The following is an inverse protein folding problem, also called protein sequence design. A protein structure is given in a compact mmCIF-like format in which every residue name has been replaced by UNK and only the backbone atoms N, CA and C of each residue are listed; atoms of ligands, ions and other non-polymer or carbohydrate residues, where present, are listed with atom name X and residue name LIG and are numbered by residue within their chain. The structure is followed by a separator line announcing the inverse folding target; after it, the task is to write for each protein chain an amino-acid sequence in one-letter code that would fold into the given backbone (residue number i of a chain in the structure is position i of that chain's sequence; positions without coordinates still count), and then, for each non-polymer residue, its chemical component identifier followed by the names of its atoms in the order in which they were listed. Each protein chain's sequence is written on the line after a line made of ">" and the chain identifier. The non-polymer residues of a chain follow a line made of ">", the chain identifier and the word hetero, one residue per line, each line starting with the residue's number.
data_IF_461750165982
#
_entry.id   IF_461750165982
#
_cell.length_a   1.000
_cell.length_b   1.000
_cell.length_c   1.000
_cell.angle_alpha   90.00
_cell.angle_beta   90.00
_cell.angle_gamma   90.00
#
_symmetry.space_group_name_H-M   'P 1'
#
loop_
_entity.id
_entity.type
_entity.pdbx_description
1 polymer ?
#
# COMPACT_ATOMS: atom_id res chain seq x y z
N UNK A 1 24.51 -9.72 -6.19
CA UNK A 1 22.59 -9.45 -5.77
C UNK A 1 22.72 -8.16 -5.19
N UNK A 2 21.18 -7.53 -5.44
CA UNK A 2 20.66 -6.60 -4.59
C UNK A 2 20.53 -6.79 -2.95
N UNK A 3 20.55 -5.65 -2.33
CA UNK A 3 20.47 -5.36 -1.20
C UNK A 3 19.58 -4.44 -0.82
N UNK A 4 18.83 -4.42 0.03
CA UNK A 4 17.69 -3.62 0.58
C UNK A 4 18.30 -1.78 0.94
N UNK A 5 19.71 -2.23 1.58
CA UNK A 5 20.56 -0.69 1.21
C UNK A 5 21.02 -0.20 -0.47
N UNK A 6 21.19 -0.98 -1.44
CA UNK A 6 20.84 -0.37 -2.87
C UNK A 6 19.81 -0.21 -2.79
N UNK A 7 18.67 -0.37 -2.62
CA UNK A 7 17.39 -0.19 -3.35
C UNK A 7 16.44 1.23 -2.57
N UNK A 8 17.14 0.80 -0.82
CA UNK A 8 17.22 2.57 -0.12
C UNK A 8 17.74 3.49 -0.62
N UNK A 9 18.97 3.41 -0.66
CA UNK A 9 19.99 4.38 -1.48
C UNK A 9 19.45 5.03 -2.54
N UNK A 10 18.44 4.50 -3.87
CA UNK A 10 17.84 4.94 -4.84
C UNK A 10 16.99 5.75 -4.20
N UNK A 11 15.92 5.32 -3.42
CA UNK A 11 14.68 5.70 -3.41
C UNK A 11 15.61 7.15 -2.29
N UNK A 12 16.20 7.35 -1.26
CA UNK A 12 16.46 8.45 -0.22
C UNK A 12 17.18 9.65 -1.56
N UNK A 13 18.09 9.28 -2.52
CA UNK A 13 18.58 10.09 -3.80
C UNK A 13 17.34 10.73 -4.70
N UNK A 14 16.30 10.11 -4.63
CA UNK A 14 15.19 10.29 -5.37
C UNK A 14 14.39 11.43 -4.78
N UNK A 15 14.57 10.72 -3.40
CA UNK A 15 13.58 12.40 -2.35
C UNK A 15 14.71 13.34 -2.25
N UNK A 16 15.66 13.50 -2.03
CA UNK A 16 16.68 14.30 -1.58
C UNK A 16 16.57 15.11 -2.74
N UNK A 17 16.50 14.56 -4.27
CA UNK A 17 16.98 15.49 -5.97
C UNK A 17 15.85 15.49 -5.96
N UNK A 18 14.37 15.63 -6.11
CA UNK A 18 13.63 15.50 -6.57
C UNK A 18 13.71 14.71 -7.89
N UNK A 19 14.34 13.68 -8.20
CA UNK A 19 15.11 13.19 -9.45
C UNK A 19 13.58 11.81 -9.61
N UNK A 20 12.87 11.62 -8.60
CA UNK A 20 11.85 10.67 -9.42
C UNK A 20 11.78 10.13 -10.45
N UNK A 21 11.89 10.16 -11.41
CA UNK A 21 11.67 9.88 -12.68
C UNK A 21 12.93 9.15 -13.35
N UNK A 22 14.20 9.46 -12.91
CA UNK A 22 15.68 8.52 -12.92
C UNK A 22 15.23 7.42 -11.43
N UNK A 23 14.95 7.50 -10.44
CA UNK A 23 14.74 6.60 -10.12
C UNK A 23 14.29 5.38 -10.41
N UNK A 24 12.99 5.11 -11.06
CA UNK A 24 12.03 4.67 -11.80
C UNK A 24 12.68 3.44 -13.12
N UNK A 25 13.20 4.60 -13.89
CA UNK A 25 14.41 3.86 -15.05
C UNK A 25 14.95 3.08 -14.05
N UNK A 26 15.97 3.26 -13.43
CA UNK A 26 16.68 2.64 -12.52
C UNK A 26 15.77 1.43 -11.70
N UNK A 27 14.93 1.28 -11.44
CA UNK A 27 14.22 0.07 -10.87
C UNK A 27 13.77 -0.72 -11.91
N UNK A 28 13.60 -0.15 -13.42
CA UNK A 28 12.83 -0.65 -14.47
C UNK A 28 13.82 -1.51 -15.44
N UNK A 29 15.26 -0.85 -15.17
CA UNK A 29 16.61 -1.19 -15.63
C UNK A 29 17.18 -2.79 -14.58
N UNK A 30 17.15 -2.17 -13.50
CA UNK A 30 17.21 -3.21 -12.40
C UNK A 30 16.28 -4.80 -12.01
N UNK A 31 15.01 -4.30 -12.64
CA UNK A 31 13.70 -5.66 -12.89
C UNK A 31 14.13 -6.31 -14.08
N UNK A 32 14.80 -5.70 -15.01
CA UNK A 32 15.41 -6.44 -16.34
C UNK A 32 16.35 -7.23 -15.96
N UNK A 33 17.56 -7.18 -14.93
CA UNK A 33 18.44 -8.27 -14.25
C UNK A 33 19.06 -9.27 -13.56
N UNK A 34 18.18 -10.24 -13.79
CA UNK A 34 17.30 -11.64 -13.18
C UNK A 34 18.89 -12.20 -12.75
N UNK A 35 20.03 -11.74 -12.77
CA UNK A 35 21.22 -12.48 -12.28
C UNK A 35 21.45 -11.46 -10.83
N UNK A 36 20.97 -10.35 -10.76
CA UNK A 36 20.84 -9.29 -9.78
C UNK A 36 20.26 -9.94 -8.59
N UNK A 37 18.80 -10.50 -9.25
CA UNK A 37 17.36 -10.75 -8.11
C UNK A 37 17.87 -11.85 -6.58
N UNK A 38 17.53 -11.50 -5.73
CA UNK A 38 17.06 -12.37 -4.81
C UNK A 38 16.07 -12.99 -4.24
N UNK A 39 15.52 -13.63 -3.18
CA UNK A 39 14.51 -13.70 -2.78
C UNK A 39 13.33 -12.69 -2.13
N UNK A 40 14.23 -11.63 -1.58
CA UNK A 40 13.10 -10.49 -1.08
C UNK A 40 13.43 -9.13 -2.55
N UNK A 41 14.58 -9.00 -3.09
CA UNK A 41 14.63 -8.36 -4.10
C UNK A 41 14.64 -9.10 -4.98
N UNK A 42 12.89 -9.16 -6.10
CA UNK A 42 12.97 -9.87 -6.76
C UNK A 42 12.14 -8.72 -8.01
N UNK A 43 11.83 -9.72 -9.03
CA UNK A 43 11.53 -8.64 -10.25
C UNK A 43 10.46 -7.61 -9.94
N UNK A 44 9.56 -8.71 -9.43
CA UNK A 44 8.21 -7.88 -9.25
C UNK A 44 8.22 -6.46 -8.17
N UNK A 45 9.35 -6.91 -6.81
CA UNK A 45 9.51 -6.07 -6.40
C UNK A 45 10.32 -4.77 -6.60
N UNK A 46 10.89 -4.68 -7.48
CA UNK A 46 11.68 -3.53 -8.23
C UNK A 46 10.90 -3.01 -9.25
N UNK A 47 9.62 -3.66 -10.05
CA UNK A 47 8.55 -3.10 -10.73
C UNK A 47 7.72 -2.31 -9.79
N UNK A 48 7.60 -2.56 -8.63
CA UNK A 48 6.60 -1.81 -7.62
C UNK A 48 7.47 -0.42 -7.04
N UNK A 49 8.46 -0.98 -7.07
CA UNK A 49 9.38 0.35 -6.57
C UNK A 49 9.41 1.96 -7.43
N UNK A 50 9.63 0.85 -9.02
CA UNK A 50 9.18 1.73 -10.00
C UNK A 50 8.54 2.14 -10.21
N UNK A 51 7.05 2.04 -10.35
CA UNK A 51 5.92 2.33 -10.25
C UNK A 51 5.46 3.49 -9.01
N UNK A 52 6.27 2.99 -7.76
CA UNK A 52 6.11 4.22 -6.89
C UNK A 52 6.71 5.49 -7.09
N UNK A 53 7.87 5.59 -7.77
CA UNK A 53 8.43 6.41 -8.29
C UNK A 53 7.64 6.78 -9.55
N UNK A 54 7.33 6.04 -10.11
CA UNK A 54 6.52 6.37 -11.29
C UNK A 54 5.10 7.67 -11.08
N UNK A 55 4.71 7.30 -9.99
CA UNK A 55 3.35 7.67 -9.33
C UNK A 55 4.10 9.30 -8.45
N UNK A 56 5.27 9.25 -7.94
CA UNK A 56 6.15 9.97 -7.43
C UNK A 56 6.31 11.55 -8.43
N UNK A 57 6.58 10.89 -9.39
CA UNK A 57 6.87 12.23 -10.79
C UNK A 57 5.52 12.28 -11.51
N UNK A 58 4.75 11.82 -11.58
CA UNK A 58 3.60 12.09 -11.62
C UNK A 58 2.87 11.59 -12.58
N UNK A 59 3.64 10.09 -13.44
CA UNK A 59 3.25 9.45 -14.40
C UNK A 59 2.91 8.29 -14.23
N UNK A 60 1.38 8.40 -14.04
CA UNK A 60 0.67 7.09 -13.68
C UNK A 60 0.55 6.15 -14.81
N UNK A 61 0.14 7.05 -15.85
CA UNK A 61 0.69 6.09 -16.52
C UNK A 61 1.48 4.73 -17.03
N UNK A 62 3.08 5.68 -16.59
CA UNK A 62 3.95 4.30 -16.37
C UNK A 62 3.79 3.59 -15.08
N UNK A 63 3.19 3.92 -13.91
CA UNK A 63 2.90 3.65 -12.81
C UNK A 63 2.31 2.18 -12.99
N UNK A 64 1.11 2.27 -13.96
CA UNK A 64 -0.27 1.21 -14.07
C UNK A 64 0.65 0.13 -14.70
N UNK A 65 1.77 0.71 -15.80
CA UNK A 65 2.33 -0.29 -16.20
C UNK A 65 3.00 -1.15 -15.41
N UNK A 66 4.23 -0.67 -14.71
CA UNK A 66 4.82 -1.24 -13.60
C UNK A 66 4.06 -2.04 -12.53
N UNK A 67 2.64 -1.54 -12.24
CA UNK A 67 2.40 -2.63 -11.23
C UNK A 67 1.48 -3.60 -11.56
N UNK A 68 1.12 -3.85 -13.01
CA UNK A 68 0.13 -4.44 -13.57
C UNK A 68 1.37 -5.66 -14.26
N UNK A 69 2.72 -4.96 -14.54
CA UNK A 69 3.78 -6.20 -14.80
C UNK A 69 4.20 -7.07 -13.49
N UNK A 70 4.26 -6.11 -12.34
CA UNK A 70 4.29 -6.68 -10.56
C UNK A 70 3.33 -7.80 -10.83
N UNK A 71 2.31 -7.53 -11.12
CA UNK A 71 0.87 -8.47 -10.63
C UNK A 71 0.93 -10.12 -11.88
N UNK A 72 1.90 -9.60 -12.82
CA UNK A 72 1.68 -10.50 -14.05
C UNK A 72 3.21 -11.69 -13.47
N UNK A 73 4.08 -10.94 -13.05
CA UNK A 73 5.55 -11.72 -12.77
C UNK A 73 4.61 -12.39 -11.58
N UNK A 74 4.29 -12.08 -10.21
CA UNK A 74 3.89 -13.34 -9.22
C UNK A 74 4.95 -13.10 -8.27
N UNK A 75 5.99 -12.57 -8.44
CA UNK A 75 7.27 -13.05 -7.32
C UNK A 75 6.55 -12.41 -5.89
N UNK A 76 6.99 -13.20 -4.90
CA UNK A 76 6.71 -12.60 -3.65
C UNK A 76 6.98 -10.95 -3.40
N UNK A 77 6.30 -10.75 -2.44
CA UNK A 77 5.93 -9.29 -2.14
C UNK A 77 4.98 -9.47 -0.71
N UNK A 78 5.55 -7.66 -0.05
CA UNK A 78 5.37 -8.01 1.23
C UNK A 78 3.91 -7.72 1.28
N UNK A 79 3.26 -6.57 0.68
CA UNK A 79 2.05 -6.21 0.27
C UNK A 79 1.77 -6.50 -1.44
N UNK A 80 0.58 -7.29 -1.53
CA UNK A 80 -0.08 -7.37 -3.26
C UNK A 80 0.33 -6.23 -3.85
N UNK A 81 0.34 -6.48 -5.02
CA UNK A 81 0.70 -5.27 -6.05
C UNK A 81 -0.34 -5.00 -6.33
N UNK A 82 -1.45 -5.57 -6.71
CA UNK A 82 -2.84 -4.83 -6.56
C UNK A 82 -2.90 -3.49 -5.86
N UNK A 83 -2.79 -3.90 -4.65
CA UNK A 83 -3.10 -2.43 -3.70
C UNK A 83 -2.67 -0.99 -4.46
N UNK A 84 -1.34 -1.01 -4.93
CA UNK A 84 -1.08 -0.17 -5.53
C UNK A 84 -1.54 -0.13 -7.19
N UNK A 85 -1.48 -0.85 -7.79
CA UNK A 85 -2.38 -0.69 -9.13
C UNK A 85 -3.77 0.14 -8.91
N UNK A 86 -3.99 -0.39 -7.86
CA UNK A 86 -5.61 0.24 -7.13
C UNK A 86 -5.62 1.78 -7.15
N UNK A 87 -4.66 2.30 -6.16
CA UNK A 87 -4.48 3.73 -6.10
C UNK A 87 -3.98 4.05 -7.38
N UNK A 88 -3.19 3.92 -8.16
CA UNK A 88 -2.47 4.20 -9.34
C UNK A 88 -3.96 4.80 -10.50
N UNK A 89 -4.59 3.62 -10.36
CA UNK A 89 -5.87 3.42 -11.09
C UNK A 89 -6.67 4.78 -10.84
N UNK A 90 -7.36 4.85 -9.28
CA UNK A 90 -7.83 5.91 -8.78
C UNK A 90 -7.40 7.31 -9.17
N UNK A 91 -5.89 7.44 -9.22
CA UNK A 91 -5.46 9.05 -9.37
C UNK A 91 -5.66 9.53 -10.67
N UNK A 92 -5.40 8.18 -11.88
CA UNK A 92 -5.76 8.41 -13.18
C UNK A 92 -6.68 8.44 -13.84
N UNK A 93 -7.84 8.30 -12.54
CA UNK A 93 -9.48 8.40 -13.16
C UNK A 93 -10.25 7.61 -13.85
N UNK A 94 -9.42 6.07 -13.74
CA UNK A 94 -9.49 4.71 -13.92
C UNK A 94 -10.92 3.99 -13.56
N UNK A 95 -11.81 4.84 -13.18
CA UNK A 95 -12.97 4.22 -12.01
C UNK A 95 -13.38 3.25 -12.01
N UNK A 96 -13.82 2.58 -13.22
CA UNK A 96 -14.01 1.13 -13.29
C UNK A 96 -13.56 -0.31 -13.00
N UNK A 97 -11.83 0.24 -13.73
CA UNK A 97 -11.49 -1.03 -13.23
C UNK A 97 -10.90 -0.64 -12.18
N UNK A 98 -10.45 0.39 -11.13
CA UNK A 98 -10.43 0.45 -9.64
C UNK A 98 -11.25 -0.27 -8.88
N UNK A 99 -12.61 -0.01 -9.09
CA UNK A 99 -13.68 -0.85 -8.85
C UNK A 99 -13.97 -1.78 -9.19
N UNK A 100 -13.51 -2.46 -10.13
CA UNK A 100 -13.60 -4.27 -10.25
C UNK A 100 -12.19 -4.73 -9.55
N UNK A 101 -11.07 -4.52 -9.58
CA UNK A 101 -9.86 -4.51 -8.99
C UNK A 101 -10.15 -4.52 -6.83
N UNK A 102 -10.83 -3.52 -6.70
CA UNK A 102 -11.21 -3.48 -5.14
C UNK A 102 -12.08 -4.70 -4.55
N UNK A 103 -13.19 -5.35 -5.73
CA UNK A 103 -13.76 -6.26 -5.67
C UNK A 103 -12.99 -7.44 -5.30
N UNK A 104 -11.92 -7.26 -5.73
CA UNK A 104 -11.01 -8.80 -6.25
C UNK A 104 -9.90 -8.90 -4.80
N UNK A 105 -9.81 -7.56 -4.63
CA UNK A 105 -9.14 -7.57 -3.46
C UNK A 105 -9.59 -7.62 -1.95
N UNK A 106 -10.77 -7.58 -2.25
CA UNK A 106 -12.07 -8.09 -1.01
C UNK A 106 -12.20 -9.49 -1.20
N UNK A 107 -12.10 -9.80 -2.10
CA UNK A 107 -12.55 -11.56 -2.44
C UNK A 107 -11.06 -12.84 -2.16
N UNK A 108 -10.06 -11.61 -2.06
CA UNK A 108 -8.60 -12.53 -1.16
C UNK A 108 -8.94 -12.69 -0.13
N UNK A 109 -9.89 -11.99 0.94
CA UNK A 109 -9.72 -12.72 2.11
C UNK A 109 -8.31 -12.47 2.87
N UNK A 110 -7.47 -11.47 2.66
CA UNK A 110 -6.00 -11.49 3.45
C UNK A 110 -6.33 -11.57 4.67
N UNK A 111 -5.44 -12.49 5.56
CA UNK A 111 -5.07 -12.25 7.50
C UNK A 111 -4.09 -11.67 7.47
N UNK A 112 -3.05 -10.04 6.64
CA UNK A 112 -2.58 -9.56 6.71
C UNK A 112 -3.26 -8.02 6.96
N UNK A 113 -2.88 -7.73 8.02
CA UNK A 113 -3.23 -6.47 8.23
C UNK A 113 -2.70 -4.97 7.43
N UNK A 114 -1.50 -5.00 7.14
CA UNK A 114 -0.88 -4.25 6.34
C UNK A 114 -1.67 -4.25 4.57
N UNK A 115 -1.88 -5.54 4.42
CA UNK A 115 -2.83 -4.94 3.38
C UNK A 115 -3.87 -4.40 3.18
N UNK A 116 -4.86 -4.37 4.46
CA UNK A 116 -6.41 -3.92 4.45
C UNK A 116 -5.54 -1.98 4.90
N UNK A 117 -4.86 -1.87 5.54
CA UNK A 117 -4.56 -0.51 5.99
C UNK A 117 -4.26 0.29 4.60
N UNK A 118 -3.07 -0.77 3.77
CA UNK A 118 -2.68 0.02 2.10
C UNK A 118 -3.90 0.20 1.59
N UNK A 119 -4.96 -0.51 1.62
CA UNK A 119 -5.92 -0.06 0.86
C UNK A 119 -7.05 0.81 1.34
N UNK A 120 -7.15 0.60 2.62
CA UNK A 120 -7.84 1.81 3.14
C UNK A 120 -7.50 3.41 3.16
N UNK A 121 -5.80 3.43 3.49
CA UNK A 121 -5.59 4.89 3.34
C UNK A 121 -5.33 5.42 1.59
N UNK A 122 -5.06 4.23 1.15
CA UNK A 122 -5.35 5.08 -0.60
C UNK A 122 -6.63 5.30 -0.83
N UNK A 123 -7.10 4.84 -0.01
CA UNK A 123 -9.27 5.22 -0.09
C UNK A 123 -9.03 6.61 0.38
N UNK A 124 -8.84 6.69 1.63
CA UNK A 124 -8.52 8.10 2.40
C UNK A 124 -8.41 8.94 1.38
N UNK A 125 -7.09 8.88 0.99
CA UNK A 125 -6.33 9.29 0.60
C UNK A 125 -6.80 10.37 -1.18
N UNK A 126 -7.93 9.57 -1.25
CA UNK A 126 -8.45 9.73 -2.39
C UNK A 126 -10.12 10.44 -2.05
N UNK A 127 -9.90 10.48 -0.58
CA UNK A 127 -11.53 11.52 -0.49
C UNK A 127 -12.42 10.30 -0.30
N UNK A 128 -12.42 8.99 -0.48
CA UNK A 128 -13.32 7.70 -0.41
C UNK A 128 -13.25 7.27 0.91
N UNK A 129 -13.93 8.61 2.01
CA UNK A 129 -13.74 7.99 3.07
C UNK A 129 -14.40 6.74 4.01
N UNK A 130 -16.01 6.70 3.51
CA UNK A 130 -16.95 5.89 3.26
C UNK A 130 -16.85 4.48 2.97
N UNK A 131 -15.66 4.36 2.11
CA UNK A 131 -15.01 3.36 1.75
C UNK A 131 -14.02 2.82 2.48
N UNK A 132 -12.70 4.01 2.93
CA UNK A 132 -11.51 3.46 3.80
C UNK A 132 -12.16 3.26 5.26
N UNK A 133 -13.52 3.59 5.87
CA UNK A 133 -14.12 2.89 7.15
C UNK A 133 -14.21 2.05 6.51
N UNK A 134 -14.94 1.36 5.71
CA UNK A 134 -15.04 -0.42 5.65
C UNK A 134 -13.88 -0.93 5.80
N UNK A 135 -13.05 -0.41 4.72
CA UNK A 135 -11.99 -1.42 4.48
C UNK A 135 -10.71 -1.45 6.34
N UNK A 136 -11.05 -0.36 6.74
CA UNK A 136 -10.05 -0.23 7.92
C UNK A 136 -11.27 -1.34 8.50
N UNK A 137 -12.26 -1.55 9.38
CA UNK A 137 -13.43 -2.10 10.13
C UNK A 137 -12.90 -3.65 9.60
N UNK A 138 -13.14 -3.90 8.31
CA UNK A 138 -13.06 -5.15 7.59
C UNK A 138 -11.42 -5.49 8.20
N UNK A 139 -10.65 -4.96 7.98
CA UNK A 139 -9.01 -5.58 8.31
C UNK A 139 -9.18 -5.89 9.52
N UNK A 140 -9.07 -5.23 10.80
CA UNK A 140 -9.83 -5.27 11.92
C UNK A 140 -10.03 -6.65 12.29
N UNK A 141 -11.28 -6.81 11.97
CA UNK A 141 -12.51 -7.98 12.07
C UNK A 141 -11.74 -9.28 11.21
N UNK A 142 -11.21 -9.15 10.08
CA UNK A 142 -10.70 -10.46 9.92
C UNK A 142 -8.90 -10.84 10.59
N UNK A 143 -8.41 -9.87 11.03
CA UNK A 143 -7.11 -10.20 11.40
C UNK A 143 -7.03 -10.08 12.76
N UNK A 144 -8.16 -10.09 13.62
CA UNK A 144 -8.44 -9.83 14.79
C UNK A 144 -8.19 -11.26 15.73
N UNK A 145 -7.98 -12.42 15.09
CA UNK A 145 -8.22 -13.15 15.22
C UNK A 145 -6.71 -13.81 15.24
N UNK A 146 -6.11 -13.74 14.02
CA UNK A 146 -4.66 -14.09 13.41
C UNK A 146 -3.25 -13.86 14.22
N UNK A 147 -3.04 -14.57 13.80
CA UNK A 147 -1.54 -14.82 15.02
C UNK A 147 -0.97 -13.69 13.95
N UNK A 148 -0.54 -12.24 14.29
CA UNK A 148 -0.29 -11.06 13.93
C UNK A 148 0.10 -10.09 15.18
N UNK A 149 1.22 -9.46 14.81
CA UNK A 149 1.52 -8.06 15.91
C UNK A 149 0.28 -7.37 16.56
N UNK A 150 0.11 -7.00 17.82
CA UNK A 150 -1.16 -6.51 18.02
C UNK A 150 -0.95 -4.81 17.58
N UNK A 151 0.10 -4.55 17.23
CA UNK A 151 0.22 -3.47 17.08
C UNK A 151 -0.19 -3.08 15.43
N UNK A 152 -0.19 -3.56 14.72
CA UNK A 152 -1.19 -3.66 13.41
C UNK A 152 -2.05 -3.84 13.71
N UNK A 153 -2.75 -4.31 14.43
CA UNK A 153 -4.31 -3.97 14.74
C UNK A 153 -5.23 -2.72 15.12
N UNK A 154 -3.79 -2.41 16.13
CA UNK A 154 -4.39 -1.21 16.82
C UNK A 154 -3.89 0.23 15.75
N UNK A 155 -3.08 -0.26 14.61
CA UNK A 155 -2.85 1.09 13.63
C UNK A 155 -4.16 0.75 12.37
N UNK A 156 -5.17 -0.34 12.32
CA UNK A 156 -6.41 -0.42 11.34
C UNK A 156 -7.39 0.34 12.51
N UNK A 157 -6.82 -0.03 13.89
CA UNK A 157 -8.01 0.98 14.72
C UNK A 157 -7.60 2.37 14.93
N UNK A 158 -6.62 2.55 14.63
CA UNK A 158 -6.72 4.75 14.77
C UNK A 158 -6.98 4.61 13.37
N UNK A 159 -6.51 4.17 11.80
CA UNK A 159 -6.51 4.44 11.06
C UNK A 159 -8.51 4.84 11.01
N UNK A 160 -9.29 3.92 11.44
CA UNK A 160 -10.66 3.38 11.32
C UNK A 160 -11.10 4.85 12.48
N UNK A 161 -10.69 5.14 13.43
CA UNK A 161 -11.29 6.05 13.92
C UNK A 161 -10.55 7.47 13.54
N UNK A 162 -9.79 7.60 13.07
CA UNK A 162 -9.61 9.01 12.13
C UNK A 162 -10.41 9.33 11.02
N UNK A 163 -10.51 8.16 10.30
CA UNK A 163 -11.78 8.45 9.21
C UNK A 163 -13.15 8.49 9.84
N UNK A 164 -13.69 8.52 10.87
CA UNK A 164 -14.65 8.28 11.80
C UNK A 164 -15.14 9.57 11.68
N UNK A 165 -14.02 10.39 12.76
CA UNK A 165 -14.40 11.47 13.03
C UNK A 165 -14.30 12.26 11.57
N UNK A 166 -13.72 12.15 10.87
CA UNK A 166 -13.75 12.99 9.43
C UNK A 166 -15.24 12.73 8.73
N UNK A 167 -15.80 12.12 8.88
CA UNK A 167 -17.18 11.55 8.64
C UNK A 167 -18.61 11.99 9.56
N UNK A 168 -17.89 12.66 10.74
CA UNK A 168 -18.85 12.80 11.99
C UNK A 168 -19.01 11.77 12.93
N UNK A 169 -19.15 10.75 12.63
CA UNK A 169 -19.37 9.52 13.13
C UNK A 169 -19.08 9.55 14.61
N UNK A 170 -20.33 8.95 15.56
CA UNK A 170 -20.09 9.16 16.93
C UNK A 170 -19.15 8.36 17.40
N UNK A 171 -18.36 8.21 18.29
CA UNK A 171 -17.24 7.59 18.87
C UNK A 171 -18.02 6.46 19.53
N UNK A 172 -17.54 5.13 18.99
CA UNK A 172 -17.76 3.50 19.45
C UNK A 172 -16.79 3.15 20.26
N UNK A 173 -17.10 2.02 20.58
CA UNK A 173 -16.46 0.67 21.93
C UNK A 173 -14.32 0.74 20.87
N UNK A 174 -14.57 0.40 19.40
CA UNK A 174 -13.44 -0.20 18.99
C UNK A 174 -12.36 1.40 18.62
N UNK A 175 -13.06 2.29 18.70
CA UNK A 175 -12.38 4.16 18.42
C UNK A 175 -12.08 4.66 20.47
N UNK A 176 -12.44 3.93 20.94
CA UNK A 176 -12.21 3.69 22.52
C UNK A 176 -10.45 3.48 22.93
N UNK A 177 -10.97 1.79 22.12
CA UNK A 177 -9.47 0.78 22.07
C UNK A 177 -8.49 1.36 21.23
N UNK A 178 -8.88 2.55 20.17
CA UNK A 178 -7.93 3.73 18.98
C UNK A 178 -7.01 4.31 20.28
N UNK A 179 -7.92 4.98 20.97
CA UNK A 179 -7.49 6.24 22.09
C UNK A 179 -6.49 5.51 23.46
N UNK A 180 -6.82 4.08 23.44
CA UNK A 180 -6.11 3.52 24.78
C UNK A 180 -4.77 3.25 24.05
N UNK A 181 -4.67 2.63 22.97
CA UNK A 181 -3.59 2.28 22.04
C UNK A 181 -2.76 3.59 21.76
N UNK A 182 -3.42 4.97 21.47
CA UNK A 182 -3.01 5.85 21.59
C UNK A 182 -2.08 6.95 22.58
N UNK A 183 -2.32 6.61 23.59
CA UNK A 183 -2.30 6.76 25.01
C UNK A 183 -0.61 6.22 25.49
N UNK A 184 -1.29 5.20 25.20
CA UNK A 184 0.12 4.18 25.78
C UNK A 184 1.28 4.50 24.84
N UNK A 185 1.05 4.94 23.31
CA UNK A 185 2.72 4.96 22.44
C UNK A 185 3.22 6.44 22.93
N UNK A 186 2.34 7.48 23.55
CA UNK A 186 2.66 8.43 23.89
C UNK A 186 3.27 9.00 24.98
N UNK A 187 3.58 7.77 25.62
CA UNK A 187 4.33 7.87 27.22
C UNK A 187 5.86 7.03 26.68
#
# INVERSE_FOLDING_TARGET
>A
MLTEDDVDDIVIRAAGDGRHDAAAARFEALAGQPELHGQEINRASLLVDAGGQHGLAGDWDAAIRCYREAVADGGAQTIDPRVWLHDALLRRGQLEEAAALLKELRAARSQDPDFYAAVAESLEAQGLLADAHTWFTMGYHRCENADVPEFLLDLLLVGRRRVRASLGYPVDDLDELAEDYLAAAGD
#
